data_IF_100527354549
#
_entry.id   IF_100527354549
#
_cell.length_a   1.000
_cell.length_b   1.000
_cell.length_c   1.000
_cell.angle_alpha   90.00
_cell.angle_beta   90.00
_cell.angle_gamma   90.00
#
_symmetry.space_group_name_H-M   'P 1'
#
loop_
_entity.id
_entity.type
_entity.pdbx_description
1 polymer ?
#
# COMPACT_ATOMS: atom_id res chain seq x y z
N UNK A 1 14.74 16.10 -1.33
CA UNK A 1 15.29 14.79 -0.77
C UNK A 1 16.11 15.07 1.05
N UNK A 2 15.79 14.57 1.49
CA UNK A 2 16.47 14.67 3.21
C UNK A 2 17.72 14.27 3.21
N UNK A 3 18.77 14.63 3.90
CA UNK A 3 19.45 14.55 4.20
C UNK A 3 19.82 13.15 5.01
N UNK A 4 20.46 12.38 5.14
CA UNK A 4 20.98 11.01 6.17
C UNK A 4 20.81 11.53 7.50
N UNK A 5 21.07 12.53 8.09
CA UNK A 5 21.23 13.14 9.11
C UNK A 5 20.00 13.35 9.55
N UNK A 6 19.05 13.90 9.14
CA UNK A 6 17.55 13.71 9.71
C UNK A 6 17.11 12.64 10.11
N UNK A 7 17.45 11.29 9.66
CA UNK A 7 16.61 10.28 10.36
C UNK A 7 17.30 9.75 11.90
N UNK A 8 18.12 10.19 12.40
CA UNK A 8 18.60 10.24 13.68
C UNK A 8 18.41 11.28 14.73
N UNK A 9 17.84 12.61 14.55
CA UNK A 9 17.49 13.53 14.59
C UNK A 9 16.57 12.97 15.99
N UNK A 10 15.94 14.17 16.87
CA UNK A 10 15.12 13.86 17.97
C UNK A 10 13.55 13.44 17.08
N UNK A 11 13.01 12.58 17.51
CA UNK A 11 12.03 11.96 17.01
C UNK A 11 10.86 12.31 17.77
N UNK A 12 9.39 13.33 17.01
CA UNK A 12 8.45 13.52 17.72
C UNK A 12 6.97 12.12 17.62
N UNK A 13 6.62 11.59 19.12
CA UNK A 13 5.80 10.38 18.44
C UNK A 13 4.79 11.35 17.82
N UNK A 14 3.96 10.21 17.02
CA UNK A 14 2.66 10.08 15.79
C UNK A 14 2.22 9.05 15.79
N UNK A 15 0.83 9.90 16.26
CA UNK A 15 -0.52 8.73 16.16
C UNK A 15 -0.37 8.12 14.87
N UNK A 16 -0.83 6.61 14.38
CA UNK A 16 -1.01 6.55 13.65
C UNK A 16 -2.32 7.17 12.27
N UNK A 17 -3.47 7.76 13.22
CA UNK A 17 -4.30 8.06 12.37
C UNK A 17 -3.78 9.71 11.60
N UNK A 18 -2.84 10.38 12.44
CA UNK A 18 -2.39 11.20 12.08
C UNK A 18 -1.83 11.28 10.76
N UNK A 19 -0.65 10.40 10.46
CA UNK A 19 0.51 10.34 9.79
C UNK A 19 0.70 11.14 8.49
N UNK A 20 -1.00 11.61 7.61
CA UNK A 20 -1.03 12.09 6.62
C UNK A 20 -1.35 13.56 6.94
N UNK A 21 -1.61 14.38 8.35
CA UNK A 21 -1.71 15.41 8.54
C UNK A 21 -0.54 16.24 7.99
N UNK A 22 0.68 15.49 8.25
CA UNK A 22 1.89 16.60 8.42
C UNK A 22 2.25 16.51 6.67
N UNK A 23 1.40 16.02 5.33
CA UNK A 23 1.87 15.92 4.44
C UNK A 23 1.61 17.04 3.85
N UNK A 24 2.42 17.89 3.01
CA UNK A 24 2.46 19.49 3.08
C UNK A 24 1.85 19.42 1.38
N UNK A 25 1.93 18.55 0.68
CA UNK A 25 1.24 18.07 -0.66
C UNK A 25 0.12 17.72 -1.14
N UNK A 26 -0.66 17.85 -2.00
CA UNK A 26 -1.42 17.21 -2.19
C UNK A 26 -1.56 15.77 -2.50
N UNK A 27 -0.10 15.07 -2.96
CA UNK A 27 0.18 13.62 -2.87
C UNK A 27 0.32 13.64 -1.47
N UNK A 28 -0.58 12.98 -0.84
CA UNK A 28 -0.30 12.34 0.44
C UNK A 28 0.43 10.83 0.08
N UNK A 29 1.92 10.90 0.67
CA UNK A 29 2.43 10.19 0.27
C UNK A 29 3.85 10.05 1.79
N UNK A 30 3.32 8.93 2.27
CA UNK A 30 4.50 8.14 3.52
C UNK A 30 5.03 7.28 3.25
N UNK A 31 6.60 7.29 3.85
CA UNK A 31 7.29 6.34 3.86
C UNK A 31 8.36 6.34 5.16
N UNK A 32 7.53 5.02 5.13
CA UNK A 32 8.20 4.33 6.75
C UNK A 32 9.13 3.80 6.99
N UNK A 33 10.54 4.35 7.42
CA UNK A 33 11.75 3.76 7.90
C UNK A 33 12.30 2.79 9.24
N UNK A 34 12.73 1.72 9.38
CA UNK A 34 13.22 1.28 10.43
C UNK A 34 13.83 -0.06 9.53
N UNK A 35 14.68 -0.32 11.16
CA UNK A 35 15.57 -1.08 11.18
C UNK A 35 15.04 -3.15 10.35
N UNK A 36 15.72 -3.99 9.97
CA UNK A 36 15.19 -5.83 10.06
C UNK A 36 14.31 -5.80 11.29
N UNK A 37 13.26 -6.59 11.33
CA UNK A 37 12.51 -6.96 12.07
C UNK A 37 11.81 -5.80 13.40
N UNK A 38 11.76 -4.73 12.74
CA UNK A 38 10.87 -3.64 13.70
C UNK A 38 9.48 -4.14 13.62
N UNK A 39 9.08 -4.29 12.74
CA UNK A 39 7.72 -4.57 12.89
C UNK A 39 7.16 -3.47 11.39
N UNK A 40 7.83 -3.22 10.37
CA UNK A 40 6.81 -2.75 9.33
C UNK A 40 6.25 -3.27 8.78
N UNK A 41 6.10 -4.56 8.48
CA UNK A 41 5.20 -5.57 7.36
C UNK A 41 4.06 -5.19 8.86
N UNK A 42 4.10 -5.69 9.96
CA UNK A 42 3.28 -5.78 11.08
C UNK A 42 2.87 -4.38 11.10
N UNK A 43 3.15 -3.31 11.22
CA UNK A 43 2.52 -1.90 10.66
C UNK A 43 1.62 -2.02 9.68
N UNK A 44 1.64 -2.29 8.36
CA UNK A 44 1.09 -2.28 7.16
C UNK A 44 -0.42 -3.08 7.34
N UNK A 45 -0.28 -4.17 8.41
CA UNK A 45 -1.00 -4.84 8.23
C UNK A 45 -2.11 -4.17 9.17
N UNK A 46 -1.52 -4.00 10.35
CA UNK A 46 -1.95 -3.00 11.35
C UNK A 46 -3.22 -2.03 10.86
N UNK A 47 -2.81 -0.92 10.34
CA UNK A 47 -3.16 -0.19 9.27
C UNK A 47 -4.60 -1.14 8.65
N UNK A 48 -4.38 -1.63 7.64
CA UNK A 48 -5.30 -2.72 7.44
C UNK A 48 -6.54 -2.75 8.24
N UNK A 49 -6.04 -3.65 8.98
CA UNK A 49 -6.99 -3.80 10.34
C UNK A 49 -7.86 -3.09 10.60
N UNK A 50 -7.01 -1.53 10.99
CA UNK A 50 -7.94 -0.56 11.76
C UNK A 50 -8.81 0.06 10.82
N UNK A 51 -8.25 0.30 9.18
CA UNK A 51 -9.38 0.81 8.57
C UNK A 51 -10.42 -0.07 7.89
N UNK A 52 -10.62 -0.88 8.20
CA UNK A 52 -11.04 -2.00 7.61
C UNK A 52 -12.49 -2.22 9.14
N UNK A 53 -12.11 -2.12 10.56
CA UNK A 53 -13.11 -1.86 11.13
C UNK A 53 -13.71 -0.28 11.23
N UNK A 54 -13.24 -0.03 10.47
CA UNK A 54 -13.90 1.57 10.45
C UNK A 54 -12.91 2.75 11.72
N UNK A 55 -11.98 2.25 12.45
CA UNK A 55 -10.91 2.97 13.12
C UNK A 55 -10.46 4.11 12.28
N UNK A 56 -9.98 3.54 11.85
CA UNK A 56 -9.13 5.26 10.60
C UNK A 56 -9.65 5.51 9.72
N UNK A 57 -9.60 6.73 8.80
CA UNK A 57 -9.49 6.97 7.59
C UNK A 57 -10.38 6.64 6.81
N UNK A 58 -11.76 6.97 7.23
CA UNK A 58 -12.71 6.79 6.12
C UNK A 58 -13.27 7.11 4.93
N UNK A 59 -12.04 8.17 4.86
CA UNK A 59 -12.26 8.67 3.68
C UNK A 59 -11.81 7.81 2.70
N UNK A 60 -11.15 7.08 3.10
CA UNK A 60 -10.54 6.04 1.72
C UNK A 60 -11.62 4.69 1.58
N UNK A 61 -12.16 4.65 0.88
CA UNK A 61 -13.25 3.46 0.32
C UNK A 61 -12.63 2.34 0.02
N UNK A 62 -11.13 2.35 -0.08
CA UNK A 62 -10.20 0.82 -0.56
C UNK A 62 -8.93 1.29 -0.01
N UNK A 63 -8.34 -0.23 0.50
CA UNK A 63 -7.20 -0.04 1.26
C UNK A 63 -6.73 -1.46 0.58
N UNK A 64 -5.77 -1.26 -0.37
CA UNK A 64 -4.75 -2.40 -0.87
C UNK A 64 -3.66 -2.26 -0.44
N UNK A 65 -3.20 -3.43 0.40
CA UNK A 65 -1.71 -3.75 0.34
C UNK A 65 -0.65 -4.68 -0.55
N UNK A 66 0.14 -4.53 -1.20
CA UNK A 66 0.87 -4.88 -2.27
C UNK A 66 2.15 -5.44 -1.12
N UNK A 67 2.36 -6.38 -1.26
CA UNK A 67 3.73 -6.99 -0.42
C UNK A 67 4.99 -7.29 -1.45
N UNK A 68 5.92 -6.31 -1.52
CA UNK A 68 6.58 -5.88 -3.24
C UNK A 68 7.33 -6.74 -3.79
N UNK A 69 8.05 -7.94 -2.08
CA UNK A 69 8.48 -8.89 -2.34
C UNK A 69 7.72 -9.79 -3.35
N UNK A 70 6.29 -9.34 -3.84
CA UNK A 70 5.53 -10.80 -4.24
C UNK A 70 5.66 -10.58 -6.32
N UNK A 71 6.08 -9.14 -6.56
CA UNK A 71 6.50 -8.44 -7.56
C UNK A 71 7.84 -8.96 -8.39
N UNK A 72 8.13 -10.48 -8.32
CA UNK A 72 9.46 -11.21 -8.89
C UNK A 72 8.91 -11.20 -10.54
N UNK A 73 10.10 -11.83 -11.27
CA UNK A 73 9.99 -11.86 -12.88
C UNK A 73 9.73 -13.05 -13.07
N UNK A 74 9.65 -13.94 -11.71
CA UNK A 74 9.05 -15.46 -12.08
C UNK A 74 7.06 -15.33 -12.01
N UNK A 75 6.68 -14.60 -11.37
CA UNK A 75 5.78 -14.21 -10.96
C UNK A 75 5.10 -13.18 -12.31
N UNK A 76 5.80 -12.05 -12.45
CA UNK A 76 5.48 -10.95 -13.45
C UNK A 76 6.45 -10.77 -14.30
N UNK A 77 6.77 -11.18 -15.68
CA UNK A 77 7.38 -12.01 -16.50
C UNK A 77 7.83 -10.07 -17.60
N UNK A 78 9.12 -9.69 -17.16
CA UNK A 78 9.04 -8.68 -17.68
C UNK A 78 8.84 -8.13 -19.49
N UNK A 79 8.21 -9.05 -20.49
CA UNK A 79 7.53 -9.31 -21.32
C UNK A 79 6.07 -9.33 -21.21
N UNK A 80 5.51 -8.84 -20.53
CA UNK A 80 4.26 -8.67 -19.93
C UNK A 80 3.71 -7.89 -19.36
N UNK A 81 2.56 -6.76 -19.61
CA UNK A 81 2.11 -5.84 -19.17
C UNK A 81 0.84 -6.19 -18.26
N UNK A 82 1.40 -5.64 -17.01
CA UNK A 82 0.39 -5.89 -15.92
C UNK A 82 -0.39 -4.18 -15.25
N UNK A 83 -1.69 -4.70 -15.46
CA UNK A 83 -2.63 -3.29 -14.97
C UNK A 83 -2.45 -3.73 -13.64
N UNK A 84 -2.66 -2.36 -12.64
CA UNK A 84 -3.70 -2.71 -11.04
C UNK A 84 -4.61 -3.79 -10.75
N UNK A 85 -5.45 -3.75 -11.66
CA UNK A 85 -6.32 -4.87 -11.50
C UNK A 85 -5.20 -6.22 -11.85
N UNK A 86 -4.76 -6.68 -12.44
CA UNK A 86 -3.92 -7.72 -12.70
C UNK A 86 -2.84 -7.84 -11.66
N UNK A 87 -2.38 -6.67 -10.90
CA UNK A 87 -1.73 -7.17 -9.82
C UNK A 87 -3.03 -7.21 -8.67
N UNK A 88 -4.15 -7.15 -8.71
CA UNK A 88 -4.81 -7.17 -7.53
C UNK A 88 -5.51 -8.37 -7.56
N UNK A 89 -6.25 -8.72 -8.94
CA UNK A 89 -6.59 -9.98 -8.51
C UNK A 89 -6.06 -11.16 -8.51
N UNK A 90 -4.23 -10.88 -8.73
CA UNK A 90 -2.91 -12.09 -8.88
C UNK A 90 -2.87 -12.23 -7.30
N UNK A 91 -2.62 -11.00 -6.45
CA UNK A 91 -2.24 -11.20 -5.57
C UNK A 91 -3.29 -11.41 -4.21
N UNK A 92 -4.64 -11.76 -4.50
CA UNK A 92 -5.75 -11.68 -3.51
C UNK A 92 -6.92 -12.73 -4.21
N UNK A 93 -7.27 -12.92 -5.63
CA UNK A 93 -8.02 -13.50 -5.90
C UNK A 93 -7.55 -14.99 -5.71
N UNK A 94 -7.79 -16.05 -5.43
CA UNK A 94 -7.70 -17.41 -6.00
C UNK A 94 -8.67 -17.90 -6.95
N UNK A 95 -8.57 -19.05 -7.70
CA UNK A 95 -8.87 -19.61 -8.40
C UNK A 95 -10.22 -19.86 -8.17
N UNK A 96 -11.26 -19.55 -9.15
CA UNK A 96 -11.26 -18.81 -10.77
C UNK A 96 -10.58 -17.56 -10.08
N UNK A 97 -10.53 -17.04 -11.33
CA UNK A 97 -9.72 -15.64 -11.58
C UNK A 97 -11.45 -15.07 -11.48
N UNK A 98 -11.60 -13.76 -11.75
CA UNK A 98 -12.31 -12.69 -12.06
C UNK A 98 -13.23 -12.83 -12.94
N UNK A 99 -14.29 -12.96 -13.60
CA UNK A 99 -15.10 -12.65 -14.84
C UNK A 99 -14.79 -11.30 -15.32
N UNK A 100 -14.75 -11.01 -16.61
CA UNK A 100 -14.59 -9.71 -16.98
C UNK A 100 -15.47 -8.83 -16.75
N UNK A 101 -16.32 -8.82 -16.06
CA UNK A 101 -17.29 -7.97 -15.48
C UNK A 101 -16.81 -7.56 -13.96
N UNK A 102 -16.29 -8.43 -13.22
CA UNK A 102 -15.50 -8.27 -11.96
C UNK A 102 -14.19 -7.22 -12.71
N UNK A 103 -14.07 -7.38 -13.30
CA UNK A 103 -12.35 -6.78 -13.87
C UNK A 103 -12.50 -5.31 -14.33
N UNK A 104 -13.53 -5.35 -15.06
CA UNK A 104 -14.61 -3.78 -15.26
C UNK A 104 -14.65 -2.86 -14.21
N UNK A 105 -15.37 -3.50 -12.70
CA UNK A 105 -15.79 -2.89 -11.99
C UNK A 105 -14.99 -2.54 -10.89
N UNK A 106 -13.65 -3.59 -10.68
CA UNK A 106 -12.55 -3.39 -10.42
C UNK A 106 -11.48 -2.29 -10.19
N UNK A 107 -11.68 -2.34 -11.96
CA UNK A 107 -10.90 -0.98 -12.42
C UNK A 107 -12.04 0.43 -12.38
N UNK A 108 -13.25 0.21 -12.53
CA UNK A 108 -13.43 1.32 -11.83
C UNK A 108 -13.23 1.87 -10.63
N UNK A 109 -13.53 1.37 -9.27
CA UNK A 109 -13.42 1.22 -8.27
C UNK A 109 -11.86 2.03 -8.01
N UNK A 110 -11.03 1.25 -8.77
CA UNK A 110 -9.70 1.86 -8.64
C UNK A 110 -9.22 2.83 -9.21
N UNK A 111 -9.80 3.76 -9.56
CA UNK A 111 -9.88 4.93 -10.30
C UNK A 111 -10.90 5.91 -9.90
N UNK A 112 -11.72 5.61 -9.47
CA UNK A 112 -13.44 6.52 -9.20
C UNK A 112 -12.80 6.79 -7.63
N UNK A 113 -12.70 5.84 -6.74
CA UNK A 113 -12.78 5.96 -5.20
C UNK A 113 -11.29 6.51 -4.74
N UNK A 114 -11.45 6.81 -3.66
CA UNK A 114 -10.51 7.76 -2.87
C UNK A 114 -9.61 5.82 -2.09
N UNK A 115 -8.51 5.46 -2.70
CA UNK A 115 -7.79 4.33 -2.48
C UNK A 115 -7.06 4.76 -1.82
N UNK A 116 -6.36 3.97 -0.41
CA UNK A 116 -4.75 4.11 -0.34
C UNK A 116 -3.76 2.40 -0.17
N UNK A 117 -2.66 2.74 -1.16
CA UNK A 117 -2.18 2.07 -1.35
C UNK A 117 -0.94 1.66 -0.25
N UNK A 118 -0.98 0.26 0.42
CA UNK A 118 0.14 0.02 1.15
C UNK A 118 0.95 -0.65 0.48
N UNK A 119 2.56 -0.40 0.41
CA UNK A 119 3.74 -0.54 -0.37
C UNK A 119 4.91 -1.67 0.93
N UNK A 120 4.13 -2.88 0.91
CA UNK A 120 5.11 -3.28 2.26
C UNK A 120 6.31 -3.91 1.84
N UNK A 121 7.50 -3.75 1.82
CA UNK A 121 9.05 -4.02 1.64
C UNK A 121 9.65 -3.44 0.46
N UNK A 122 9.72 -1.97 0.04
CA UNK A 122 9.92 -0.79 -0.52
C UNK A 122 11.68 -1.17 -1.19
N UNK A 123 12.25 -2.20 -0.30
CA UNK A 123 13.61 -2.59 -0.10
C UNK A 123 13.89 -3.65 -0.68
N UNK A 124 12.60 -4.53 -1.14
CA UNK A 124 12.77 -5.99 -1.40
C UNK A 124 12.15 -5.65 -2.87
N UNK A 125 12.34 -4.88 -3.94
CA UNK A 125 12.22 -4.78 -5.35
C UNK A 125 13.55 -4.71 -5.80
#
# INVERSE_FOLDING_TARGET
MGTFEQIYGSKTPIDVKDIFKTCKDQTRKVLVFGRAGIGKSTFCRYIAYQWATGAIWPEYELVVLIPLRSLTEYRYPIDTIYSLVDIVEKEYVSYPFLSENNKQLLQQELRENHILWLLDGYDEI
#
